data_IF_763112742123
#
_entry.id   IF_763112742123
#
_cell.length_a   1.000
_cell.length_b   1.000
_cell.length_c   1.000
_cell.angle_alpha   90.00
_cell.angle_beta   90.00
_cell.angle_gamma   90.00
#
_symmetry.space_group_name_H-M   'P 1'
#
loop_
_entity.id
_entity.type
_entity.pdbx_description
1 polymer ?
#
# COMPACT_ATOMS: atom_id res chain seq x y z
N UNK A 1 83.76 -49.39 -109.95
CA UNK A 1 82.54 -48.21 -109.53
C UNK A 1 81.31 -48.91 -109.47
N UNK A 2 80.43 -48.40 -108.72
CA UNK A 2 79.05 -49.19 -108.98
C UNK A 2 78.06 -48.56 -109.71
N UNK A 3 77.29 -48.87 -110.79
CA UNK A 3 76.54 -48.00 -111.63
C UNK A 3 74.82 -47.40 -110.33
N UNK A 4 74.71 -48.63 -109.26
CA UNK A 4 73.79 -48.15 -108.46
C UNK A 4 74.00 -47.77 -107.24
N UNK A 5 72.95 -47.01 -106.85
CA UNK A 5 73.40 -46.66 -105.26
C UNK A 5 72.71 -47.31 -104.41
N UNK A 6 72.98 -48.66 -104.52
CA UNK A 6 72.35 -50.04 -103.66
C UNK A 6 73.17 -51.38 -104.16
N UNK A 7 73.76 -52.21 -103.17
CA UNK A 7 74.10 -53.48 -103.77
C UNK A 7 73.30 -54.37 -104.39
N UNK A 8 73.30 -54.37 -106.06
CA UNK A 8 72.55 -55.73 -106.29
C UNK A 8 72.93 -57.42 -105.35
N UNK A 9 72.13 -57.78 -105.26
CA UNK A 9 72.03 -58.79 -104.16
C UNK A 9 72.63 -59.75 -105.19
N UNK A 10 73.46 -61.20 -104.73
CA UNK A 10 73.53 -62.54 -105.03
C UNK A 10 71.68 -62.80 -104.61
N UNK A 11 71.19 -64.57 -105.34
CA UNK A 11 70.35 -64.54 -104.92
C UNK A 11 70.62 -65.53 -103.32
N UNK A 12 71.21 -65.70 -102.99
CA UNK A 12 71.35 -66.65 -101.92
C UNK A 12 71.24 -65.74 -100.65
N UNK A 13 71.53 -64.72 -101.39
CA UNK A 13 71.07 -63.09 -99.62
C UNK A 13 69.89 -62.92 -100.02
N UNK A 14 68.75 -62.70 -101.65
CA UNK A 14 67.90 -62.62 -101.35
C UNK A 14 66.79 -63.50 -100.42
N UNK A 15 67.19 -65.00 -100.58
CA UNK A 15 66.53 -66.09 -100.02
C UNK A 15 66.32 -66.11 -98.84
N UNK A 16 67.99 -65.89 -98.13
CA UNK A 16 67.84 -65.34 -96.43
C UNK A 16 66.88 -64.24 -96.06
N UNK A 17 67.06 -63.19 -96.49
CA UNK A 17 66.53 -61.97 -96.34
C UNK A 17 64.74 -62.85 -96.08
N UNK A 18 64.65 -63.31 -97.13
CA UNK A 18 62.96 -63.87 -97.21
C UNK A 18 62.99 -64.53 -96.39
N UNK A 19 63.72 -65.77 -95.86
CA UNK A 19 63.47 -66.48 -94.67
C UNK A 19 64.14 -65.76 -93.46
N UNK A 20 64.77 -65.11 -93.13
CA UNK A 20 64.77 -63.89 -91.85
C UNK A 20 63.23 -63.40 -91.77
N UNK A 21 63.15 -62.63 -92.69
CA UNK A 21 61.96 -62.08 -92.54
C UNK A 21 60.68 -62.78 -92.53
N UNK A 22 60.84 -64.27 -92.64
CA UNK A 22 59.91 -65.07 -92.13
C UNK A 22 58.31 -64.76 -93.49
N UNK A 23 58.89 -64.35 -94.66
CA UNK A 23 58.04 -64.32 -96.15
C UNK A 23 57.83 -65.10 -96.51
N UNK A 24 56.56 -66.22 -96.87
CA UNK A 24 56.34 -67.28 -97.01
C UNK A 24 56.39 -67.25 -98.68
N UNK A 25 57.98 -67.64 -99.17
CA UNK A 25 58.03 -67.33 -100.78
C UNK A 25 59.01 -68.08 -101.11
N UNK A 26 59.01 -69.11 -102.33
CA UNK A 26 60.00 -69.93 -102.49
C UNK A 26 61.37 -69.33 -103.26
N UNK A 27 62.96 -70.00 -103.40
CA UNK A 27 63.50 -69.45 -104.59
C UNK A 27 62.94 -69.83 -105.84
N UNK A 28 62.08 -70.80 -105.66
CA UNK A 28 61.32 -71.15 -107.71
C UNK A 28 60.31 -70.36 -107.92
N UNK A 29 59.53 -69.77 -106.87
CA UNK A 29 58.87 -68.50 -107.46
C UNK A 29 59.52 -67.38 -107.80
N UNK A 30 60.51 -66.60 -107.51
CA UNK A 30 61.57 -65.64 -108.07
C UNK A 30 62.27 -66.32 -109.32
N UNK A 31 62.80 -67.96 -109.59
CA UNK A 31 63.67 -67.71 -110.43
C UNK A 31 62.22 -68.20 -111.71
N UNK A 32 61.58 -68.78 -111.51
CA UNK A 32 60.36 -68.75 -112.78
C UNK A 32 59.94 -67.56 -112.90
N UNK A 33 59.80 -66.27 -112.21
CA UNK A 33 59.36 -64.81 -112.48
C UNK A 33 57.71 -65.09 -112.84
N UNK A 34 56.92 -65.35 -112.26
CA UNK A 34 55.63 -65.74 -112.49
C UNK A 34 54.90 -64.38 -111.63
N UNK A 35 54.23 -63.96 -112.91
CA UNK A 35 53.46 -62.91 -112.25
C UNK A 35 52.77 -62.71 -110.84
N UNK A 36 52.05 -63.70 -110.79
CA UNK A 36 51.18 -63.68 -109.59
C UNK A 36 52.29 -63.89 -108.18
N UNK A 37 53.38 -64.82 -108.49
CA UNK A 37 54.76 -64.42 -107.28
C UNK A 37 55.50 -63.56 -107.44
N UNK A 38 55.52 -62.49 -108.46
CA UNK A 38 56.12 -61.52 -108.25
C UNK A 38 55.15 -60.71 -107.54
N UNK A 39 53.70 -60.41 -107.81
CA UNK A 39 52.47 -59.81 -107.46
C UNK A 39 52.76 -60.10 -105.36
N UNK A 40 53.04 -61.42 -105.14
CA UNK A 40 53.24 -62.03 -103.70
C UNK A 40 54.16 -61.33 -102.93
N UNK A 41 55.37 -60.91 -103.72
CA UNK A 41 56.62 -60.43 -103.52
C UNK A 41 56.43 -59.02 -102.82
N UNK A 42 55.69 -58.15 -104.02
CA UNK A 42 55.45 -56.75 -103.37
C UNK A 42 54.41 -56.52 -102.40
N UNK A 43 53.27 -57.18 -102.29
CA UNK A 43 52.22 -56.96 -100.96
C UNK A 43 53.16 -57.71 -100.12
N UNK A 44 54.09 -58.41 -100.06
CA UNK A 44 54.57 -59.08 -98.76
C UNK A 44 55.20 -58.16 -98.16
N UNK A 45 56.59 -57.00 -98.84
CA UNK A 45 57.10 -56.27 -98.93
C UNK A 45 56.36 -55.41 -98.22
N UNK A 46 54.59 -54.38 -98.74
CA UNK A 46 53.81 -53.51 -98.17
C UNK A 46 53.80 -53.88 -96.58
N UNK A 47 53.07 -54.91 -96.65
CA UNK A 47 52.56 -55.65 -94.89
C UNK A 47 54.57 -55.36 -94.18
N UNK A 48 55.09 -55.22 -94.64
CA UNK A 48 56.59 -55.37 -93.83
C UNK A 48 57.41 -53.99 -93.81
N UNK A 49 56.70 -53.51 -94.59
CA UNK A 49 58.06 -51.75 -95.08
C UNK A 49 56.49 -50.69 -94.60
N UNK A 50 55.81 -51.08 -95.26
CA UNK A 50 55.06 -49.81 -94.93
C UNK A 50 53.60 -49.92 -93.85
N UNK A 51 52.99 -51.15 -93.44
CA UNK A 51 52.21 -51.66 -92.91
C UNK A 51 50.57 -51.55 -93.23
N UNK A 52 50.78 -51.70 -94.71
CA UNK A 52 49.52 -51.81 -95.79
C UNK A 52 49.26 -53.46 -96.08
N UNK A 53 48.22 -54.05 -95.88
CA UNK A 53 47.88 -55.22 -96.03
C UNK A 53 47.48 -55.39 -97.10
N UNK A 54 46.76 -56.48 -98.63
CA UNK A 54 46.21 -56.47 -99.53
C UNK A 54 44.82 -56.05 -99.21
N UNK A 55 44.30 -56.18 -98.05
CA UNK A 55 42.60 -55.69 -98.23
C UNK A 55 42.92 -53.71 -97.88
N UNK A 56 44.12 -53.83 -97.30
CA UNK A 56 43.86 -52.09 -97.67
C UNK A 56 43.54 -51.84 -99.24
N UNK A 57 44.86 -52.40 -99.86
CA UNK A 57 45.02 -51.78 -101.63
C UNK A 57 43.78 -52.23 -102.00
N UNK A 58 42.81 -53.01 -101.56
CA UNK A 58 41.82 -53.37 -102.10
C UNK A 58 40.07 -52.60 -101.63
N UNK A 59 40.51 -51.66 -101.09
CA UNK A 59 39.71 -50.59 -100.88
C UNK A 59 39.50 -49.37 -101.16
N UNK A 60 38.72 -48.93 -102.20
CA UNK A 60 38.72 -47.31 -102.50
C UNK A 60 38.87 -46.91 -101.70
N UNK A 61 39.56 -45.66 -101.61
CA UNK A 61 39.35 -44.41 -100.86
C UNK A 61 38.46 -43.73 -101.34
N UNK A 62 37.53 -43.48 -99.83
CA UNK A 62 36.15 -42.79 -100.16
C UNK A 62 35.98 -41.30 -100.83
N UNK A 63 36.77 -40.68 -101.05
CA UNK A 63 36.91 -39.61 -101.38
C UNK A 63 36.86 -39.39 -102.98
N UNK A 64 37.25 -40.74 -103.71
CA UNK A 64 37.13 -40.97 -105.11
C UNK A 64 36.39 -41.86 -105.21
N UNK A 65 35.11 -42.47 -104.85
CA UNK A 65 34.11 -43.13 -104.70
C UNK A 65 33.46 -42.41 -105.53
N UNK A 66 32.81 -41.39 -105.17
CA UNK A 66 32.10 -40.07 -105.60
C UNK A 66 32.25 -39.51 -107.24
N UNK A 67 33.73 -39.88 -107.93
CA UNK A 67 34.10 -39.78 -108.94
C UNK A 67 34.02 -41.01 -109.87
N UNK A 68 33.22 -41.87 -109.64
CA UNK A 68 33.25 -43.63 -110.22
C UNK A 68 31.89 -43.44 -110.05
N UNK A 69 31.01 -42.99 -111.94
CA UNK A 69 29.81 -43.03 -112.35
C UNK A 69 29.06 -44.37 -111.86
N UNK A 70 30.04 -45.22 -112.06
CA UNK A 70 30.14 -47.28 -111.98
C UNK A 70 31.49 -47.53 -111.13
N UNK A 71 30.64 -47.90 -109.97
CA UNK A 71 32.09 -48.45 -109.21
C UNK A 71 32.11 -50.05 -109.30
N UNK A 72 31.27 -50.65 -109.35
CA UNK A 72 31.07 -52.15 -109.38
C UNK A 72 32.03 -52.73 -110.79
N UNK A 73 32.26 -51.41 -111.91
CA UNK A 73 32.95 -52.00 -113.37
C UNK A 73 34.25 -51.77 -113.11
N UNK A 74 34.87 -51.70 -111.96
CA UNK A 74 36.34 -50.88 -111.79
C UNK A 74 36.72 -52.16 -110.48
N UNK A 75 36.21 -52.83 -109.63
CA UNK A 75 36.43 -53.62 -108.69
C UNK A 75 37.50 -54.21 -109.03
N UNK A 76 37.95 -54.91 -110.20
CA UNK A 76 39.36 -55.19 -110.41
C UNK A 76 40.26 -54.46 -110.74
N UNK A 77 40.20 -52.85 -111.45
CA UNK A 77 41.19 -52.33 -111.89
C UNK A 77 41.72 -51.17 -110.94
N UNK A 78 40.92 -51.15 -110.06
CA UNK A 78 41.06 -49.96 -109.11
C UNK A 78 42.47 -50.85 -108.11
N UNK A 79 42.02 -51.48 -107.80
CA UNK A 79 42.99 -52.37 -106.63
C UNK A 79 44.45 -52.57 -106.87
N UNK A 80 44.01 -53.00 -108.90
CA UNK A 80 45.26 -52.92 -109.83
C UNK A 80 46.07 -51.82 -109.52
N UNK A 81 45.40 -50.79 -110.18
CA UNK A 81 45.94 -49.48 -109.76
C UNK A 81 46.66 -48.85 -108.52
N UNK A 82 45.77 -49.40 -107.55
CA UNK A 82 46.30 -48.85 -106.15
C UNK A 82 47.75 -49.84 -106.23
N UNK A 83 48.09 -51.36 -106.29
CA UNK A 83 49.17 -51.89 -106.15
C UNK A 83 50.37 -51.53 -106.97
N UNK A 84 50.04 -51.04 -108.56
CA UNK A 84 50.83 -50.50 -109.22
C UNK A 84 51.48 -49.41 -108.41
N UNK A 85 50.54 -48.00 -107.85
CA UNK A 85 51.03 -46.87 -107.63
C UNK A 85 52.13 -46.65 -106.26
N UNK A 86 51.45 -48.02 -105.28
CA UNK A 86 52.24 -48.32 -104.43
C UNK A 86 53.31 -49.06 -104.19
N UNK A 87 53.89 -49.88 -105.08
CA UNK A 87 54.68 -50.07 -106.02
C UNK A 87 55.77 -49.55 -106.02
N UNK A 88 55.57 -48.42 -107.28
CA UNK A 88 56.08 -47.19 -107.90
C UNK A 88 57.21 -46.37 -106.83
N UNK A 89 55.93 -46.01 -105.35
CA UNK A 89 56.38 -45.24 -104.43
C UNK A 89 57.55 -45.83 -103.82
N UNK A 90 57.01 -47.42 -103.28
CA UNK A 90 58.22 -47.72 -102.64
C UNK A 90 59.28 -47.67 -103.19
N UNK A 91 59.42 -48.41 -104.73
CA UNK A 91 60.35 -48.36 -105.61
C UNK A 91 61.21 -46.82 -105.55
N UNK A 92 60.74 -45.91 -105.69
CA UNK A 92 61.25 -44.56 -105.53
C UNK A 92 61.77 -44.11 -104.64
N UNK A 93 61.09 -44.81 -103.33
CA UNK A 93 61.81 -44.40 -102.16
C UNK A 93 63.24 -44.90 -101.78
N UNK A 94 63.43 -46.27 -102.58
CA UNK A 94 64.34 -47.04 -102.50
C UNK A 94 65.54 -47.01 -103.40
N UNK A 95 65.42 -45.85 -104.31
CA UNK A 95 66.12 -45.22 -105.49
C UNK A 95 65.75 -45.73 -106.76
N UNK A 96 64.68 -46.30 -107.34
CA UNK A 96 64.67 -47.04 -108.33
C UNK A 96 63.55 -46.06 -109.44
N UNK A 97 63.24 -45.30 -109.61
CA UNK A 97 62.47 -44.15 -110.43
C UNK A 97 62.02 -44.90 -111.99
N UNK A 98 62.75 -45.96 -112.40
CA UNK A 98 61.92 -46.57 -113.62
C UNK A 98 60.88 -47.64 -113.59
N UNK A 99 60.82 -48.08 -112.69
CA UNK A 99 59.56 -48.64 -112.46
C UNK A 99 58.09 -48.98 -113.74
N UNK A 100 57.91 -49.73 -113.80
CA UNK A 100 57.12 -50.21 -115.25
C UNK A 100 55.88 -51.19 -115.06
N UNK A 101 54.72 -50.85 -115.28
CA UNK A 101 53.89 -52.07 -115.30
C UNK A 101 54.61 -53.54 -116.09
N UNK A 102 56.00 -53.27 -116.89
CA UNK A 102 56.31 -54.91 -117.45
C UNK A 102 56.79 -55.35 -115.90
N UNK A 103 57.35 -54.63 -115.43
CA UNK A 103 58.19 -55.22 -114.29
C UNK A 103 57.00 -56.74 -113.60
N UNK A 104 55.92 -56.01 -113.04
CA UNK A 104 55.02 -56.79 -112.81
C UNK A 104 54.14 -57.83 -114.10
N UNK A 105 53.98 -57.42 -114.58
CA UNK A 105 52.97 -58.05 -116.14
C UNK A 105 54.17 -58.90 -116.69
N UNK A 106 55.20 -58.67 -117.11
CA UNK A 106 56.16 -59.34 -117.82
C UNK A 106 57.57 -59.41 -117.10
N UNK A 107 57.52 -60.10 -116.06
CA UNK A 107 59.29 -59.56 -115.12
C UNK A 107 60.19 -61.07 -115.75
N UNK A 108 61.57 -60.18 -115.07
CA UNK A 108 62.55 -60.67 -115.75
C UNK A 108 63.67 -60.94 -114.43
N UNK A 109 64.21 -62.21 -114.58
CA UNK A 109 64.92 -62.57 -113.16
C UNK A 109 65.84 -61.39 -113.09
N UNK A 110 66.77 -60.81 -113.92
CA UNK A 110 67.99 -60.02 -114.03
C UNK A 110 67.03 -58.64 -113.36
N UNK A 111 65.89 -58.55 -113.32
CA UNK A 111 65.42 -57.30 -113.48
C UNK A 111 64.84 -57.10 -111.44
N UNK A 112 63.84 -58.16 -111.38
CA UNK A 112 63.20 -58.90 -110.14
C UNK A 112 64.40 -58.92 -109.33
N UNK A 113 65.44 -59.14 -109.63
CA UNK A 113 66.46 -59.33 -108.61
C UNK A 113 67.06 -58.17 -107.71
N UNK A 114 67.13 -57.14 -109.07
CA UNK A 114 67.44 -55.75 -108.98
C UNK A 114 66.43 -55.13 -108.08
N UNK A 115 64.81 -55.02 -108.49
CA UNK A 115 63.62 -54.41 -107.37
C UNK A 115 63.83 -54.86 -106.06
N UNK A 116 64.28 -56.30 -105.55
CA UNK A 116 63.97 -56.79 -104.60
C UNK A 116 65.65 -56.33 -104.25
N UNK A 117 66.71 -56.70 -104.58
CA UNK A 117 67.73 -55.97 -104.24
C UNK A 117 67.70 -54.27 -103.49
N UNK A 118 66.92 -53.40 -103.86
CA UNK A 118 66.61 -52.12 -103.72
C UNK A 118 65.55 -51.92 -102.25
N UNK A 119 64.79 -52.93 -102.25
CA UNK A 119 63.87 -52.84 -101.42
C UNK A 119 64.69 -53.63 -100.24
N UNK A 120 65.13 -54.80 -100.57
CA UNK A 120 65.76 -55.37 -99.21
C UNK A 120 66.80 -54.29 -98.30
N UNK A 121 67.36 -53.55 -99.27
CA UNK A 121 68.34 -52.32 -99.12
C UNK A 121 67.75 -51.23 -97.82
N UNK A 122 66.47 -50.71 -98.64
CA UNK A 122 65.44 -49.70 -97.83
C UNK A 122 65.09 -50.47 -96.43
N UNK A 123 64.83 -51.69 -96.62
CA UNK A 123 64.21 -52.40 -95.35
C UNK A 123 65.04 -52.57 -94.13
N UNK A 124 66.26 -52.48 -94.25
CA UNK A 124 67.64 -52.56 -93.62
C UNK A 124 67.68 -51.31 -92.60
N UNK A 125 67.53 -50.79 -93.90
CA UNK A 125 68.08 -49.08 -93.66
C UNK A 125 66.84 -48.61 -92.70
N UNK A 126 65.89 -49.38 -92.68
CA UNK A 126 64.04 -48.59 -92.23
C UNK A 126 64.38 -48.74 -90.42
N UNK A 127 65.03 -50.74 -90.46
CA UNK A 127 64.39 -50.85 -88.99
C UNK A 127 66.22 -50.66 -88.15
N UNK A 128 67.29 -50.38 -88.82
CA UNK A 128 68.17 -49.16 -88.48
C UNK A 128 67.85 -47.78 -87.51
N UNK A 129 66.77 -47.27 -88.93
CA UNK A 129 66.46 -45.92 -88.31
C UNK A 129 65.81 -46.02 -87.25
N UNK A 130 64.84 -46.89 -87.53
CA UNK A 130 63.42 -47.56 -86.01
C UNK A 130 63.74 -47.03 -84.91
N UNK A 131 65.41 -47.82 -84.32
CA UNK A 131 66.00 -47.83 -83.02
C UNK A 131 65.64 -46.70 -82.55
N UNK A 132 66.00 -45.38 -83.48
CA UNK A 132 66.28 -43.95 -83.08
C UNK A 132 65.00 -43.44 -82.53
N UNK A 133 63.84 -43.41 -83.59
CA UNK A 133 62.32 -43.50 -83.61
C UNK A 133 61.90 -43.81 -82.62
N UNK A 134 61.83 -44.78 -82.19
CA UNK A 134 61.52 -45.28 -80.81
C UNK A 134 62.12 -45.35 -79.75
N UNK A 135 63.22 -44.95 -79.57
CA UNK A 135 63.56 -43.55 -78.43
C UNK A 135 63.06 -42.54 -78.12
N UNK A 136 63.13 -41.79 -79.63
CA UNK A 136 62.64 -40.90 -79.51
C UNK A 136 60.92 -40.85 -79.13
N UNK A 137 60.18 -41.31 -79.74
CA UNK A 137 59.52 -41.80 -79.11
C UNK A 137 58.57 -42.23 -77.79
N UNK A 138 59.63 -42.83 -76.76
CA UNK A 138 59.75 -42.63 -75.58
C UNK A 138 59.62 -41.57 -74.38
N UNK A 139 60.77 -40.79 -75.27
CA UNK A 139 61.19 -39.21 -74.28
C UNK A 139 59.88 -38.12 -74.86
N UNK A 140 59.40 -38.48 -75.59
CA UNK A 140 58.44 -37.43 -76.54
C UNK A 140 57.14 -37.56 -76.52
N UNK A 141 56.50 -38.63 -76.60
CA UNK A 141 54.69 -38.90 -76.25
C UNK A 141 54.99 -39.44 -75.31
N UNK A 142 54.08 -39.14 -74.35
CA UNK A 142 53.35 -39.44 -73.07
C UNK A 142 53.16 -40.88 -73.53
N UNK A 143 53.69 -41.62 -72.12
CA UNK A 143 53.39 -43.10 -72.00
C UNK A 143 51.64 -43.50 -72.01
N UNK A 144 50.85 -44.50 -72.79
CA UNK A 144 50.03 -44.52 -72.42
C UNK A 144 49.20 -45.05 -71.06
N UNK A 145 50.27 -45.53 -70.14
CA UNK A 145 50.18 -45.16 -68.59
C UNK A 145 49.68 -43.88 -68.17
N UNK A 146 50.46 -42.87 -68.18
CA UNK A 146 50.06 -41.74 -67.80
C UNK A 146 48.64 -40.86 -68.51
N UNK A 147 48.46 -41.05 -70.13
CA UNK A 147 47.52 -41.01 -70.33
C UNK A 147 45.87 -41.55 -69.47
N UNK A 148 46.20 -42.83 -69.78
CA UNK A 148 45.25 -43.70 -68.58
C UNK A 148 45.25 -42.88 -67.43
N UNK A 149 46.36 -43.12 -66.51
CA UNK A 149 46.08 -42.21 -65.19
C UNK A 149 45.18 -40.68 -65.29
N UNK A 150 45.68 -40.12 -66.26
CA UNK A 150 44.70 -38.89 -65.92
C UNK A 150 43.29 -39.13 -66.63
N UNK A 151 43.18 -39.61 -67.41
CA UNK A 151 42.03 -40.28 -67.56
C UNK A 151 40.84 -41.02 -66.96
N UNK A 152 41.53 -41.89 -65.83
CA UNK A 152 40.95 -41.98 -64.70
C UNK A 152 40.85 -41.27 -63.20
N UNK A 153 41.82 -39.95 -63.51
CA UNK A 153 41.69 -39.03 -62.25
C UNK A 153 40.27 -38.26 -62.68
N UNK A 154 40.19 -38.05 -64.25
CA UNK A 154 38.78 -37.22 -64.50
C UNK A 154 37.91 -37.42 -64.57
N UNK A 155 37.72 -39.00 -64.53
CA UNK A 155 36.52 -39.73 -64.39
C UNK A 155 36.11 -40.01 -62.65
N UNK A 156 36.86 -40.27 -61.97
CA UNK A 156 36.88 -40.06 -60.25
C UNK A 156 36.63 -38.48 -59.91
N UNK A 157 37.28 -37.47 -60.61
CA UNK A 157 36.39 -36.36 -60.37
C UNK A 157 35.51 -35.64 -60.24
N UNK A 158 34.84 -36.25 -61.93
CA UNK A 158 33.53 -36.08 -62.42
C UNK A 158 32.23 -37.22 -61.40
N UNK A 159 32.78 -38.29 -61.01
CA UNK A 159 32.17 -38.75 -59.84
C UNK A 159 31.64 -38.16 -58.55
N UNK A 160 32.94 -37.66 -58.38
CA UNK A 160 32.79 -36.73 -56.80
C UNK A 160 31.84 -35.57 -57.11
N UNK A 161 32.45 -34.86 -57.96
CA UNK A 161 31.25 -33.41 -58.29
C UNK A 161 30.09 -34.27 -58.44
N UNK A 162 29.69 -35.17 -58.91
CA UNK A 162 27.78 -35.70 -59.07
C UNK A 162 27.27 -36.12 -57.60
N UNK A 163 28.44 -36.45 -56.71
CA UNK A 163 27.68 -37.06 -55.62
C UNK A 163 27.94 -35.75 -54.38
N UNK A 164 28.80 -35.00 -54.62
CA UNK A 164 28.52 -34.23 -53.98
C UNK A 164 27.22 -32.68 -54.31
N UNK A 165 27.34 -32.76 -55.50
CA UNK A 165 25.65 -31.86 -56.03
C UNK A 165 24.63 -33.15 -56.14
N UNK A 166 24.85 -33.90 -55.65
CA UNK A 166 23.51 -34.92 -55.11
C UNK A 166 23.26 -34.74 -53.51
N UNK A 167 24.36 -34.49 -52.67
CA UNK A 167 24.08 -34.30 -51.61
C UNK A 167 23.68 -32.81 -51.17
N UNK A 168 23.86 -31.63 -51.84
CA UNK A 168 24.06 -30.60 -51.99
C UNK A 168 22.09 -30.49 -52.64
N UNK A 169 21.92 -30.85 -53.33
CA UNK A 169 20.75 -30.93 -53.24
C UNK A 169 19.25 -31.24 -52.88
N UNK A 170 19.75 -32.97 -52.01
CA UNK A 170 18.99 -33.38 -51.35
C UNK A 170 18.71 -32.52 -49.95
N UNK A 171 20.16 -31.69 -49.80
CA UNK A 171 19.58 -30.83 -48.50
C UNK A 171 19.32 -29.77 -48.63
N UNK A 172 19.44 -28.86 -49.96
CA UNK A 172 18.34 -28.10 -50.41
C UNK A 172 17.08 -28.35 -50.26
N UNK A 173 16.84 -29.37 -50.32
CA UNK A 173 15.44 -30.58 -50.62
C UNK A 173 14.48 -30.50 -48.96
N UNK A 174 15.59 -30.86 -47.63
CA UNK A 174 15.21 -31.14 -46.59
C UNK A 174 15.21 -29.47 -45.96
N UNK A 175 16.28 -28.28 -46.14
CA UNK A 175 15.85 -26.76 -45.85
C UNK A 175 14.96 -26.40 -46.21
N UNK A 176 14.59 -26.69 -47.41
CA UNK A 176 13.03 -25.86 -48.02
C UNK A 176 11.97 -26.46 -47.18
N UNK A 177 11.80 -27.60 -47.27
CA UNK A 177 11.01 -28.38 -46.27
C UNK A 177 10.67 -27.82 -44.86
N UNK A 178 11.84 -27.91 -44.45
CA UNK A 178 12.22 -27.08 -43.01
C UNK A 178 11.29 -25.70 -43.08
N UNK A 179 11.81 -25.32 -43.72
CA UNK A 179 11.20 -23.44 -44.01
C UNK A 179 9.48 -23.56 -44.29
N UNK A 180 9.55 -24.34 -45.75
CA UNK A 180 7.45 -24.53 -45.26
C UNK A 180 7.04 -24.78 -44.08
N UNK A 181 7.88 -26.02 -43.04
CA UNK A 181 7.07 -26.20 -42.13
C UNK A 181 6.97 -24.83 -40.91
N UNK A 182 8.37 -24.04 -40.73
CA UNK A 182 8.45 -23.16 -40.37
C UNK A 182 7.32 -21.91 -40.20
N UNK A 183 7.67 -21.68 -41.69
CA UNK A 183 6.29 -20.95 -41.82
C UNK A 183 4.76 -21.18 -41.70
N UNK A 184 4.52 -22.24 -41.94
CA UNK A 184 3.12 -22.99 -41.63
C UNK A 184 3.02 -22.94 -40.31
N UNK A 185 3.87 -23.32 -39.33
CA UNK A 185 3.49 -23.06 -38.06
C UNK A 185 3.35 -21.43 -37.54
N UNK A 186 4.15 -20.38 -38.01
CA UNK A 186 4.05 -19.11 -37.94
C UNK A 186 3.12 -18.88 -38.70
N UNK A 187 2.27 -18.79 -39.31
CA UNK A 187 0.89 -18.77 -39.80
C UNK A 187 -0.36 -19.30 -39.24
N UNK A 188 -0.01 -20.57 -38.34
CA UNK A 188 -0.92 -20.95 -37.38
C UNK A 188 -0.88 -19.89 -36.00
N UNK A 189 0.07 -19.73 -35.82
CA UNK A 189 0.64 -19.05 -34.37
C UNK A 189 -0.08 -17.69 -34.45
N UNK A 190 0.04 -17.03 -35.90
CA UNK A 190 -0.17 -15.66 -36.28
C UNK A 190 -1.47 -15.18 -35.83
N UNK A 191 -2.61 -16.24 -35.77
CA UNK A 191 -3.76 -15.15 -35.09
C UNK A 191 -3.89 -15.46 -33.75
N UNK A 192 -3.16 -16.60 -33.34
CA UNK A 192 -3.15 -16.19 -31.52
C UNK A 192 -2.26 -15.34 -31.14
N UNK A 193 -1.26 -15.09 -31.70
CA UNK A 193 -0.45 -13.77 -31.19
C UNK A 193 -0.81 -12.70 -31.71
N UNK A 194 -1.64 -12.04 -32.31
CA UNK A 194 -2.24 -11.30 -32.58
C UNK A 194 -3.49 -10.94 -31.45
N UNK A 195 -4.29 -11.90 -30.85
CA UNK A 195 -5.38 -12.22 -30.03
C UNK A 195 -4.23 -11.40 -28.57
N UNK A 196 -3.36 -11.86 -28.38
CA UNK A 196 -2.97 -11.81 -27.31
C UNK A 196 -2.03 -10.26 -27.16
N UNK A 197 -1.99 -9.73 -28.53
CA UNK A 197 -1.51 -8.61 -28.42
C UNK A 197 -2.87 -7.53 -28.18
N UNK A 198 -4.10 -7.86 -28.80
CA UNK A 198 -4.90 -7.38 -28.73
C UNK A 198 -5.36 -7.45 -27.39
N UNK A 199 -5.55 -8.24 -26.62
CA UNK A 199 -6.02 -7.97 -25.12
C UNK A 199 -4.53 -7.59 -24.16
N UNK A 200 -3.35 -7.58 -24.55
CA UNK A 200 -2.24 -6.77 -23.74
C UNK A 200 -2.71 -5.58 -24.03
N UNK A 201 -2.70 -4.51 -24.95
CA UNK A 201 -3.23 -3.71 -25.38
C UNK A 201 -4.89 -2.53 -24.85
N UNK A 202 -5.96 -3.75 -24.49
CA UNK A 202 -7.07 -3.39 -24.31
C UNK A 202 -6.54 -3.51 -22.63
N UNK A 203 -6.13 -4.64 -21.85
CA UNK A 203 -4.85 -4.28 -20.29
C UNK A 203 -4.75 -3.16 -20.24
N UNK A 204 -3.70 -2.63 -21.18
CA UNK A 204 -3.21 -1.32 -20.87
C UNK A 204 -4.06 -0.09 -20.98
N UNK A 205 -5.58 0.14 -21.74
CA UNK A 205 -6.38 0.86 -21.17
C UNK A 205 -6.73 0.94 -20.29
N UNK A 206 -7.30 -0.28 -19.72
CA UNK A 206 -8.03 -0.49 -18.56
C UNK A 206 -6.86 -0.23 -17.26
N UNK A 207 -5.80 -0.42 -17.40
CA UNK A 207 -4.63 0.17 -16.37
C UNK A 207 -4.60 1.42 -16.32
N UNK A 208 -4.74 2.33 -17.71
CA UNK A 208 -4.79 3.71 -17.84
C UNK A 208 -5.91 4.39 -16.92
N UNK A 209 -7.64 3.57 -17.38
CA UNK A 209 -8.46 4.19 -16.91
C UNK A 209 -8.59 3.76 -15.23
N UNK A 210 -8.03 2.50 -14.43
CA UNK A 210 -8.02 2.56 -13.46
C UNK A 210 -7.19 3.54 -12.55
N UNK A 211 -6.04 3.73 -12.73
CA UNK A 211 -4.84 4.75 -12.50
C UNK A 211 -5.47 6.14 -12.56
N UNK A 212 -6.04 6.31 -13.20
CA UNK A 212 -6.92 7.95 -13.10
C UNK A 212 -7.63 7.57 -12.39
N UNK A 213 -8.64 7.25 -11.91
CA UNK A 213 -9.89 6.48 -11.58
C UNK A 213 -8.81 6.58 -10.09
N UNK A 214 -7.99 5.87 -9.82
CA UNK A 214 -7.21 6.12 -8.01
C UNK A 214 -6.63 7.57 -8.33
N UNK A 215 -6.06 7.76 -9.15
CA UNK A 215 -5.85 9.69 -8.74
C UNK A 215 -6.47 10.28 -7.99
N UNK A 216 -7.59 10.01 -8.87
CA UNK A 216 -9.34 10.73 -7.88
C UNK A 216 -9.57 10.16 -6.99
N UNK A 217 -9.81 9.30 -6.65
CA UNK A 217 -9.80 8.29 -5.42
C UNK A 217 -9.11 8.56 -4.14
N UNK A 218 -7.82 9.11 -4.47
CA UNK A 218 -6.81 9.29 -3.24
C UNK A 218 -7.06 10.48 -2.00
N UNK A 219 -7.45 11.24 -3.49
CA UNK A 219 -7.45 13.00 -2.49
C UNK A 219 -9.03 12.79 -1.68
N UNK A 220 -10.04 11.86 -2.03
CA UNK A 220 -11.54 12.18 -2.02
C UNK A 220 -11.47 10.94 -0.48
N UNK A 221 -10.39 9.90 -0.18
CA UNK A 221 -10.25 9.39 0.99
C UNK A 221 -9.55 10.06 1.79
N UNK A 222 -8.35 11.00 1.74
CA UNK A 222 -7.62 11.81 2.42
C UNK A 222 -8.20 12.59 3.10
N UNK A 223 -9.59 13.21 2.36
CA UNK A 223 -10.44 14.51 2.60
C UNK A 223 -11.22 13.70 3.51
N UNK A 224 -12.04 12.49 3.48
CA UNK A 224 -12.95 11.96 4.78
C UNK A 224 -12.53 11.35 5.93
N UNK A 225 -10.72 10.65 5.28
CA UNK A 225 -10.07 10.37 6.45
C UNK A 225 -10.06 11.77 7.67
N UNK A 226 -9.75 12.97 7.32
CA UNK A 226 -9.59 14.06 7.54
C UNK A 226 -10.91 14.54 8.49
N UNK A 227 -12.11 14.48 7.62
CA UNK A 227 -13.35 14.41 8.48
C UNK A 227 -13.57 13.79 9.15
N UNK A 228 -13.26 12.20 9.24
CA UNK A 228 -13.29 11.58 10.38
C UNK A 228 -12.52 11.71 11.74
N UNK A 229 -11.50 12.20 11.54
CA UNK A 229 -10.84 12.85 12.39
C UNK A 229 -11.00 13.97 13.42
N UNK A 230 -11.03 14.57 12.35
CA UNK A 230 -12.08 16.00 12.88
C UNK A 230 -13.51 15.91 13.77
N UNK A 231 -13.92 15.09 13.17
CA UNK A 231 -15.07 14.68 13.86
C UNK A 231 -15.25 13.85 14.91
N UNK A 232 -13.87 12.94 15.17
CA UNK A 232 -13.82 12.91 16.45
C UNK A 232 -12.95 13.57 17.58
N UNK A 233 -12.37 14.35 17.17
CA UNK A 233 -11.95 15.56 17.73
C UNK A 233 -12.77 16.08 18.83
N UNK A 234 -14.19 16.22 17.53
CA UNK A 234 -15.22 17.41 18.15
C UNK A 234 -16.33 16.49 18.98
N UNK A 235 -16.22 14.96 19.05
CA UNK A 235 -16.77 14.30 19.69
C UNK A 235 -16.50 14.70 21.71
N UNK A 236 -14.82 14.26 21.46
CA UNK A 236 -14.18 14.43 22.84
C UNK A 236 -15.10 15.63 23.75
N UNK A 237 -14.70 16.81 23.44
CA UNK A 237 -15.26 17.94 24.37
C UNK A 237 -16.84 17.34 24.37
N UNK A 238 -17.38 17.57 23.16
CA UNK A 238 -19.01 17.27 23.92
C UNK A 238 -19.44 16.20 24.74
N UNK A 239 -18.68 15.03 25.00
CA UNK A 239 -18.92 13.34 25.55
C UNK A 239 -18.16 14.20 27.14
N UNK A 240 -17.14 15.08 26.92
CA UNK A 240 -17.03 15.58 28.55
C UNK A 240 -17.99 16.61 28.96
N UNK A 241 -18.39 17.57 28.22
CA UNK A 241 -19.63 18.40 28.22
C UNK A 241 -21.01 17.63 28.66
N UNK A 242 -21.24 16.98 28.24
CA UNK A 242 -22.19 15.45 29.01
C UNK A 242 -22.31 15.13 30.14
N UNK A 243 -20.30 14.31 30.02
CA UNK A 243 -20.70 13.81 31.83
C UNK A 243 -20.43 14.81 32.62
N UNK A 244 -20.19 16.17 32.38
CA UNK A 244 -20.74 17.29 33.68
C UNK A 244 -21.66 17.94 34.09
N UNK A 245 -22.96 17.61 32.63
CA UNK A 245 -24.01 17.52 32.54
C UNK A 245 -24.88 16.81 33.12
N UNK A 246 -24.09 15.35 32.99
CA UNK A 246 -24.91 14.22 33.74
C UNK A 246 -24.30 14.39 35.93
N UNK A 247 -23.07 14.62 36.31
CA UNK A 247 -23.48 14.64 37.35
C UNK A 247 -23.79 16.41 37.88
N UNK A 248 -24.16 17.33 37.04
CA UNK A 248 -25.68 18.53 37.62
C UNK A 248 -26.61 18.08 37.66
N UNK A 249 -26.90 16.69 36.90
CA UNK A 249 -28.43 16.49 36.72
C UNK A 249 -28.51 15.61 38.21
N UNK A 250 -27.66 14.93 38.70
CA UNK A 250 -27.52 13.83 39.93
C UNK A 250 -27.63 14.63 41.32
N UNK A 251 -26.30 15.87 41.13
CA UNK A 251 -26.28 16.70 42.17
C UNK A 251 -28.32 17.80 42.45
N UNK A 252 -28.86 17.62 41.06
CA UNK A 252 -29.97 18.54 41.53
C UNK A 252 -31.10 17.66 42.01
N UNK A 253 -30.82 16.19 41.81
CA UNK A 253 -32.04 15.25 41.75
C UNK A 253 -31.71 14.86 43.90
N UNK A 254 -30.56 15.30 43.93
CA UNK A 254 -29.70 14.89 45.30
C UNK A 254 -30.65 16.14 45.81
N UNK A 255 -31.11 17.66 45.59
CA UNK A 255 -31.09 19.22 46.02
C UNK A 255 -32.66 18.48 46.10
N UNK A 256 -33.62 18.31 44.70
CA UNK A 256 -34.70 17.90 44.74
C UNK A 256 -35.27 16.80 46.17
N UNK A 257 -34.75 16.21 46.36
CA UNK A 257 -34.84 15.35 47.27
C UNK A 257 -34.90 15.65 48.74
N UNK A 258 -34.09 16.61 49.10
CA UNK A 258 -34.05 17.25 50.12
C UNK A 258 -35.24 18.40 50.48
N UNK A 259 -35.53 18.88 48.69
CA UNK A 259 -36.59 20.22 49.12
C UNK A 259 -38.18 19.24 49.42
N UNK A 260 -37.86 18.00 49.16
CA UNK A 260 -39.32 17.06 49.04
C UNK A 260 -39.04 16.49 50.95
N UNK A 261 -38.49 16.51 51.52
CA UNK A 261 -38.32 15.89 53.01
C UNK A 261 -38.77 17.60 53.59
N UNK A 262 -38.07 18.94 53.40
CA UNK A 262 -38.73 20.12 54.07
C UNK A 262 -39.86 20.40 53.72
N UNK A 263 -40.55 19.83 52.42
CA UNK A 263 -42.21 20.15 52.65
C UNK A 263 -42.85 18.89 53.30
N UNK A 264 -42.34 18.11 53.47
CA UNK A 264 -42.76 16.77 54.36
C UNK A 264 -42.85 17.69 56.07
N UNK A 265 -41.84 17.56 56.40
CA UNK A 265 -41.71 18.69 57.59
C UNK A 265 -42.33 20.12 57.66
N UNK A 266 -42.70 20.80 57.08
CA UNK A 266 -43.59 21.99 56.84
C UNK A 266 -44.66 21.84 57.16
N UNK A 267 -44.95 20.54 56.29
CA UNK A 267 -46.56 19.83 56.90
C UNK A 267 -47.07 19.55 57.96
N UNK A 268 -46.10 18.40 58.75
CA UNK A 268 -46.40 18.57 59.77
C UNK A 268 -46.04 19.73 61.25
N UNK A 269 -45.16 20.39 60.96
CA UNK A 269 -45.90 22.14 61.51
C UNK A 269 -46.78 22.75 61.26
N UNK A 270 -47.38 23.04 59.87
CA UNK A 270 -48.42 23.23 59.82
C UNK A 270 -50.02 22.84 60.65
N UNK A 271 -50.08 21.07 60.62
CA UNK A 271 -50.68 20.07 61.44
C UNK A 271 -50.88 20.64 62.82
N UNK A 272 -49.39 20.79 63.49
CA UNK A 272 -49.16 21.42 64.90
C UNK A 272 -49.76 22.52 65.04
N UNK A 273 -49.52 23.23 64.04
CA UNK A 273 -50.04 25.03 64.51
C UNK A 273 -51.57 25.48 64.48
N UNK A 274 -52.46 24.09 63.43
CA UNK A 274 -53.70 24.31 63.60
C UNK A 274 -54.27 23.70 64.68
N UNK A 275 -53.26 22.66 65.35
CA UNK A 275 -53.78 22.17 66.60
C UNK A 275 -54.00 23.28 68.43
N UNK A 276 -52.60 23.97 67.71
CA UNK A 276 -52.60 25.30 69.01
C UNK A 276 -53.99 26.44 68.67
N UNK A 277 -54.00 26.70 67.59
CA UNK A 277 -54.82 27.67 67.10
C UNK A 277 -57.09 27.55 67.52
N UNK A 278 -57.06 25.81 67.50
CA UNK A 278 -58.13 25.25 68.48
C UNK A 278 -58.11 25.33 69.59
N UNK A 279 -57.37 25.20 70.26
CA UNK A 279 -57.00 25.66 71.55
C UNK A 279 -57.01 26.76 71.98
N UNK A 280 -56.56 28.02 71.40
CA UNK A 280 -56.58 29.10 71.49
C UNK A 280 -58.22 29.43 71.09
N UNK A 281 -59.17 28.92 70.86
CA UNK A 281 -60.47 29.74 70.08
C UNK A 281 -61.60 29.30 71.49
N UNK A 282 -61.17 27.77 72.58
CA UNK A 282 -61.82 27.09 73.59
C UNK A 282 -61.19 28.21 74.55
N UNK A 283 -60.18 28.40 74.79
CA UNK A 283 -59.51 29.59 76.24
C UNK A 283 -60.36 31.35 75.62
N UNK A 284 -60.24 31.52 74.33
CA UNK A 284 -61.31 33.17 74.33
C UNK A 284 -62.37 32.96 74.46
N UNK A 285 -63.08 31.72 74.08
CA UNK A 285 -64.18 31.25 74.73
C UNK A 285 -64.81 31.31 76.22
N UNK A 286 -63.75 30.24 77.08
CA UNK A 286 -63.76 30.63 78.63
C UNK A 286 -63.92 32.04 78.99
N UNK A 287 -62.94 32.72 78.59
CA UNK A 287 -62.62 34.22 79.05
C UNK A 287 -64.09 34.99 79.29
N UNK A 288 -64.86 35.17 77.93
CA UNK A 288 -65.59 35.57 77.78
C UNK A 288 -66.94 34.96 78.93
N UNK A 289 -67.46 34.33 79.23
CA UNK A 289 -68.20 33.76 79.83
C UNK A 289 -67.97 33.85 81.78
N UNK A 290 -66.59 34.59 81.76
CA UNK A 290 -66.32 34.98 83.25
C UNK A 290 -66.28 36.23 83.38
N UNK A 291 -66.38 37.16 82.05
CA UNK A 291 -66.39 38.71 81.77
C UNK A 291 -67.67 38.40 81.99
N UNK A 292 -69.29 37.94 81.95
CA UNK A 292 -70.14 38.39 82.26
C UNK A 292 -70.35 38.07 83.43
N UNK A 293 -69.90 36.88 83.81
CA UNK A 293 -69.92 36.87 85.67
C UNK A 293 -69.36 37.77 86.47
N UNK A 294 -67.92 38.20 86.69
CA UNK A 294 -67.89 39.76 86.77
C UNK A 294 -68.92 40.91 86.65
N UNK A 295 -69.53 41.23 85.60
CA UNK A 295 -70.43 41.97 85.50
C UNK A 295 -71.54 41.92 86.44
N UNK A 296 -72.26 41.27 86.47
CA UNK A 296 -73.42 40.70 87.72
C UNK A 296 -72.92 40.71 89.10
N UNK A 297 -71.58 40.68 89.31
CA UNK A 297 -70.90 40.75 90.94
C UNK A 297 -71.07 42.26 90.80
N UNK A 298 -70.18 42.77 90.14
CA UNK A 298 -70.35 44.44 90.41
C UNK A 298 -71.66 44.98 90.21
N UNK A 299 -72.60 44.99 89.37
CA UNK A 299 -73.73 45.55 90.29
C UNK A 299 -74.67 45.35 91.51
N UNK A 300 -73.87 43.92 91.85
CA UNK A 300 -74.70 43.51 93.23
C UNK A 300 -73.81 44.40 93.81
N UNK A 301 -72.41 44.94 94.32
CA UNK A 301 -71.76 45.64 94.70
C UNK A 301 -72.21 46.80 95.06
N UNK A 302 -72.86 47.94 94.07
CA UNK A 302 -73.20 49.24 93.24
C UNK A 302 -75.10 49.02 94.83
N UNK A 303 -75.23 48.61 94.56
CA UNK A 303 -76.96 48.15 95.39
C UNK A 303 -76.02 48.66 96.30
N UNK A 304 -75.41 47.84 97.29
CA UNK A 304 -75.28 47.42 98.50
C UNK A 304 -74.81 48.93 99.20
N UNK A 305 -73.51 49.34 98.45
CA UNK A 305 -73.10 50.80 98.60
C UNK A 305 -74.16 51.92 98.75
N UNK A 306 -75.07 52.31 97.77
CA UNK A 306 -76.25 53.07 97.62
C UNK A 306 -77.51 52.63 98.83
N UNK A 307 -77.48 51.69 99.59
CA UNK A 307 -77.99 51.64 100.73
C UNK A 307 -77.33 52.22 101.89
N UNK A 308 -76.12 52.10 101.94
CA UNK A 308 -75.04 52.24 103.24
C UNK A 308 -74.93 54.07 102.76
N UNK A 309 -74.84 54.33 101.97
CA UNK A 309 -74.47 55.92 101.80
C UNK A 309 -75.84 56.45 102.39
N UNK A 310 -77.04 56.02 102.37
CA UNK A 310 -78.86 56.63 102.31
C UNK A 310 -78.70 56.76 104.15
N UNK A 311 -78.19 55.23 104.85
CA UNK A 311 -77.90 55.87 106.32
C UNK A 311 -76.86 56.45 106.40
N UNK A 312 -75.91 56.59 106.12
CA UNK A 312 -74.61 57.72 106.38
C UNK A 312 -75.22 59.10 107.31
N UNK A 313 -76.20 59.64 105.72
CA UNK A 313 -76.40 60.71 106.00
C UNK A 313 -77.44 61.24 106.27
N UNK A 314 -78.46 60.03 107.02
CA UNK A 314 -79.33 60.69 107.89
C UNK A 314 -78.27 60.68 109.24
N UNK A 315 -77.57 59.45 109.98
CA UNK A 315 -76.66 59.90 110.98
C UNK A 315 -75.87 61.25 111.26
N UNK A 316 -75.38 61.59 109.89
CA UNK A 316 -74.84 63.41 109.79
C UNK A 316 -75.26 64.14 110.14
N UNK A 317 -76.80 64.25 109.80
CA UNK A 317 -77.31 65.17 109.84
C UNK A 317 -77.96 65.53 111.35
N UNK A 318 -78.25 64.18 112.08
CA UNK A 318 -78.32 63.78 113.62
C UNK A 318 -77.08 64.67 114.40
N UNK A 319 -75.95 64.73 114.18
CA UNK A 319 -74.43 65.10 114.53
C UNK A 319 -74.70 66.38 114.49
N UNK A 320 -75.17 66.63 113.21
CA UNK A 320 -75.07 68.42 112.98
C UNK A 320 -76.00 69.19 113.91
N UNK A 321 -76.92 68.97 114.26
CA UNK A 321 -77.88 69.60 114.83
C UNK A 321 -77.59 69.78 116.69
N UNK A 322 -77.31 68.59 117.14
CA UNK A 322 -76.32 68.68 118.52
C UNK A 322 -75.41 69.26 118.87
N UNK A 323 -74.03 69.25 117.71
CA UNK A 323 -73.42 70.61 117.87
C UNK A 323 -73.62 71.86 117.91
N UNK A 324 -74.67 72.17 117.04
CA UNK A 324 -74.59 73.89 117.07
C UNK A 324 -75.70 74.24 118.14
N UNK A 325 -76.58 73.38 118.96
CA UNK A 325 -77.01 73.90 120.44
C UNK A 325 -75.51 74.39 121.88
N UNK A 326 -74.57 73.07 121.59
CA UNK A 326 -73.60 73.33 122.57
C UNK A 326 -72.93 74.38 122.07
N UNK A 327 -72.48 75.08 121.07
CA UNK A 327 -71.79 76.11 120.83
C UNK A 327 -72.63 77.26 121.44
N UNK A 328 -73.53 77.27 120.82
CA UNK A 328 -74.83 78.36 121.98
C UNK A 328 -74.21 78.78 123.23
N UNK A 329 -74.25 77.09 124.03
CA UNK A 329 -74.44 77.33 125.88
C UNK A 329 -72.87 77.58 125.75
N UNK A 330 -71.93 77.45 124.84
CA UNK A 330 -70.48 78.23 124.97
C UNK A 330 -70.58 80.28 125.34
N UNK A 331 -71.01 80.66 123.92
CA UNK A 331 -71.00 81.50 124.34
C UNK A 331 -71.52 82.64 125.13
N UNK A 332 -72.62 81.54 125.71
CA UNK A 332 -73.26 82.11 127.04
C UNK A 332 -72.73 82.40 127.87
N UNK A 333 -71.92 81.43 128.18
CA UNK A 333 -70.39 81.21 129.39
C UNK A 333 -69.92 82.61 129.23
N UNK A 334 -68.75 82.83 128.47
CA UNK A 334 -67.68 83.46 128.04
C UNK A 334 -68.11 85.14 128.79
N UNK A 335 -69.65 85.60 128.31
CA UNK A 335 -69.96 86.93 128.12
C UNK A 335 -70.55 87.14 129.89
N UNK A 336 -70.70 86.07 130.28
CA UNK A 336 -70.67 86.37 132.32
C UNK A 336 -69.75 86.31 133.07
N UNK A 337 -68.49 85.44 132.47
CA UNK A 337 -67.40 85.72 132.90
C UNK A 337 -66.49 87.37 132.83
N UNK A 338 -66.77 87.96 131.24
CA UNK A 338 -66.29 89.42 131.74
C UNK A 338 -66.99 90.53 132.75
N UNK A 339 -68.38 90.27 132.58
CA UNK A 339 -69.35 90.81 133.87
C UNK A 339 -68.96 91.02 134.78
N UNK A 340 -68.39 89.53 135.80
CA UNK A 340 -67.69 89.34 136.89
C UNK A 340 -66.07 90.08 137.14
N UNK A 341 -65.41 90.08 136.64
CA UNK A 341 -64.08 90.62 136.02
C UNK A 341 -64.20 91.71 136.60
N UNK A 342 -65.11 92.63 135.74
CA UNK A 342 -65.31 93.82 135.52
C UNK A 342 -65.95 94.71 136.76
N UNK A 343 -66.80 93.62 137.59
CA UNK A 343 -67.31 94.18 138.55
C UNK A 343 -66.21 94.02 140.31
N UNK A 344 -65.20 92.87 140.19
CA UNK A 344 -64.69 92.66 141.03
C UNK A 344 -63.79 93.97 140.96
N UNK A 345 -63.17 94.59 139.83
CA UNK A 345 -62.40 95.29 139.75
C UNK A 345 -62.62 96.42 140.41
N UNK A 346 -64.04 97.10 139.84
CA UNK A 346 -63.84 98.44 140.85
C UNK A 346 -64.54 98.16 142.46
N UNK A 347 -64.53 96.83 142.93
CA UNK A 347 -64.54 96.27 144.27
C UNK A 347 -63.33 96.69 145.00
N UNK A 348 -62.41 96.17 143.97
CA UNK A 348 -61.07 96.67 144.79
C UNK A 348 -60.18 97.89 145.08
N UNK A 349 -61.13 99.05 144.04
CA UNK A 349 -60.63 100.27 144.26
C UNK A 349 -61.66 101.15 145.27
N UNK A 350 -62.31 100.34 145.83
CA UNK A 350 -63.39 100.57 146.89
C UNK A 350 -62.46 100.21 148.29
N UNK A 351 -61.49 99.35 148.00
CA UNK A 351 -60.69 98.26 149.23
C UNK A 351 -59.44 99.25 148.94
N UNK A 352 -58.76 99.73 148.24
CA UNK A 352 -57.30 100.38 148.18
C UNK A 352 -57.53 101.52 149.24
N UNK A 353 -58.76 102.62 148.99
CA UNK A 353 -58.81 103.86 149.64
C UNK A 353 -59.61 103.42 151.22
N UNK A 354 -59.92 102.48 151.54
CA UNK A 354 -60.39 101.79 152.96
C UNK A 354 -59.68 102.01 153.91
N UNK A 355 -58.46 100.98 153.00
CA UNK A 355 -56.71 100.48 153.88
C UNK A 355 -55.92 101.77 154.05
N UNK A 356 -55.96 102.85 153.12
CA UNK A 356 -55.10 104.07 153.28
C UNK A 356 -55.32 105.01 154.49
N UNK A 357 -57.05 105.06 154.62
CA UNK A 357 -57.34 105.46 156.09
C UNK A 357 -56.64 104.48 157.53
N UNK A 358 -57.24 103.53 156.82
CA UNK A 358 -56.98 102.31 158.63
C UNK A 358 -55.84 102.45 158.58
N UNK A 359 -54.80 102.00 158.03
CA UNK A 359 -53.45 101.89 158.28
C UNK A 359 -53.04 103.57 158.74
N UNK A 360 -53.35 104.35 158.54
CA UNK A 360 -53.00 105.42 159.50
C UNK A 360 -53.44 105.99 160.59
N UNK A 361 -54.31 104.95 160.90
CA UNK A 361 -54.84 104.95 162.40
C UNK A 361 -54.50 103.78 163.51
N UNK A 362 -53.89 102.63 162.74
CA UNK A 362 -53.68 101.49 163.19
C UNK A 362 -52.81 101.46 163.82
N UNK A 363 -51.79 102.89 163.11
CA UNK A 363 -50.10 103.25 163.34
C UNK A 363 -49.97 104.11 164.43
N UNK A 364 -51.35 104.49 165.14
CA UNK A 364 -51.59 105.66 166.09
C UNK A 364 -51.84 104.54 167.13
N UNK A 365 -52.24 103.45 167.65
CA UNK A 365 -52.91 102.93 168.59
C UNK A 365 -52.06 101.50 168.73
N UNK A 366 -51.27 101.08 167.59
CA UNK A 366 -50.02 99.83 168.17
C UNK A 366 -49.46 100.06 169.00
N UNK A 367 -48.68 101.57 168.85
CA UNK A 367 -48.02 102.10 170.03
C UNK A 367 -48.50 101.59 171.18
N UNK A 368 -49.53 101.57 171.82
CA UNK A 368 -49.96 101.86 172.95
C UNK A 368 -50.02 99.91 173.45
N UNK A 369 -50.63 98.73 172.38
CA UNK A 369 -50.61 97.40 172.89
C UNK A 369 -49.23 96.46 173.28
N UNK A 370 -47.99 96.81 172.34
CA UNK A 370 -47.19 96.20 172.68
C UNK A 370 -46.31 96.29 174.20
N UNK A 371 -47.12 97.35 174.98
CA UNK A 371 -46.49 97.10 176.10
C UNK A 371 -47.56 96.14 177.10
N UNK A 372 -48.49 95.37 177.13
CA UNK A 372 -49.09 94.32 177.75
C UNK A 372 -48.76 92.89 177.29
N UNK A 373 -48.58 92.48 176.14
CA UNK A 373 -48.28 90.86 175.68
C UNK A 373 -47.06 90.06 176.25
N UNK A 374 -46.19 91.41 176.78
CA UNK A 374 -44.93 90.49 177.27
C UNK A 374 -44.75 89.76 178.52
N UNK A 375 -46.21 89.47 179.08
CA UNK A 375 -46.48 88.79 180.60
C UNK A 375 -46.11 87.03 180.46
N UNK A 376 -47.10 86.49 179.35
CA UNK A 376 -48.03 85.11 179.72
C UNK A 376 -47.10 83.54 178.98
N UNK A 377 -46.15 83.71 178.31
CA UNK A 377 -45.94 82.78 177.08
C UNK A 377 -45.34 81.06 177.16
N UNK A 378 -45.92 80.35 176.55
CA UNK A 378 -46.08 78.87 176.25
C UNK A 378 -45.86 78.14 175.17
N UNK A 379 -45.35 77.04 175.00
CA UNK A 379 -45.68 76.29 173.64
C UNK A 379 -45.45 74.55 173.45
N UNK A 380 -45.74 74.02 172.76
CA UNK A 380 -45.36 72.63 172.54
C UNK A 380 -45.42 72.20 171.24
N UNK A 381 -44.87 70.94 170.72
CA UNK A 381 -45.31 70.44 169.12
C UNK A 381 -45.53 68.98 169.06
N UNK A 382 -45.61 68.18 167.66
CA UNK A 382 -46.05 66.45 167.63
C UNK A 382 -45.50 65.90 165.70
N UNK A 383 -45.50 64.57 165.77
CA UNK A 383 -44.76 64.13 164.92
C UNK A 383 -45.79 62.71 164.34
N UNK A 384 -45.33 61.93 163.30
CA UNK A 384 -46.02 60.92 162.81
C UNK A 384 -45.05 60.24 161.42
N UNK A 385 -44.93 58.54 161.15
CA UNK A 385 -44.32 57.88 160.30
C UNK A 385 -45.48 56.46 159.91
N UNK A 386 -44.63 55.50 159.00
CA UNK A 386 -45.52 54.69 158.66
C UNK A 386 -44.76 53.66 157.22
N UNK A 387 -44.69 52.07 157.34
CA UNK A 387 -44.54 51.70 156.60
C UNK A 387 -45.15 50.23 155.57
N UNK A 388 -44.56 49.62 155.10
CA UNK A 388 -44.66 48.56 153.67
C UNK A 388 -44.90 47.04 153.64
N UNK A 389 -44.31 46.50 152.64
CA UNK A 389 -43.88 45.37 151.97
C UNK A 389 -44.30 44.69 150.90
N UNK A 390 -43.93 43.51 150.46
CA UNK A 390 -44.15 42.92 149.15
C UNK A 390 -44.36 41.50 148.97
N UNK A 391 -44.79 40.70 147.85
CA UNK A 391 -44.75 39.10 147.46
C UNK A 391 -44.91 38.81 146.17
N UNK A 392 -44.22 37.64 145.71
CA UNK A 392 -44.30 37.09 144.56
C UNK A 392 -44.29 35.05 144.76
N UNK A 393 -44.50 34.62 143.48
CA UNK A 393 -44.43 33.29 143.29
C UNK A 393 -44.69 33.38 141.75
N UNK A 394 -44.46 31.51 141.71
CA UNK A 394 -44.42 30.54 140.46
C UNK A 394 -45.17 29.33 141.13
N UNK A 395 -45.46 28.23 140.05
CA UNK A 395 -44.42 27.62 138.55
C UNK A 395 -45.56 26.81 138.17
N UNK A 396 -45.04 26.32 136.99
CA UNK A 396 -43.83 25.79 135.95
C UNK A 396 -44.87 26.01 134.35
N UNK A 397 -44.20 25.14 133.60
CA UNK A 397 -44.63 24.77 132.38
C UNK A 397 -43.83 23.65 131.95
N UNK A 398 -44.66 22.93 130.85
CA UNK A 398 -43.90 21.58 130.26
C UNK A 398 -44.63 21.62 128.85
#
# INVERSE_FOLDING_TARGET
>A
MSIYSFPVLKMTGIIQFIRDSKLSISEEDIKNCDPAAVRRFFEAFFEVILDISKDDLTQPALSGLSALQHPNLHESSVPELAFFRTSKKLLEACGVDDFTWRDIQKPTLKRLRYLLSAIINFSKFKEERKVHFDQYLKTTVPSPSHVHRSLTYFDNLQDNLLRTKQQVEDENVALRRQLEELQSKQAAEAPALQVVIDECAAMEVDIGVLNTRQSVLQPEVKALKAQVAQLNDDIVPITFIRMNLNDLLEAIEGDMNKVKVEKENVTQLHQTYEGIVSKAKLAVAHKARVEILLDQRRDQLEVYKQQARTKMQAAEHAVASAAKEVDQWRQHKLSNEHQVAAKLQAVQETHAMLNHDREAFELTLKDMEETYVRMERKVKAYTKMVTEIVGSSSVAAA
#
